data_IF_579075985769
#
_entry.id   IF_579075985769
#
_cell.length_a   1.000
_cell.length_b   1.000
_cell.length_c   1.000
_cell.angle_alpha   90.00
_cell.angle_beta   90.00
_cell.angle_gamma   90.00
#
_symmetry.space_group_name_H-M   'P 1'
#
loop_
_entity.id
_entity.type
_entity.pdbx_description
1 polymer ?
#
# COMPACT_ATOMS: atom_id res chain seq x y z
N UNK A 1 8.35 -7.30 14.87
CA UNK A 1 7.75 -7.87 13.60
C UNK A 1 7.26 -6.65 12.77
N UNK A 2 8.19 -7.03 11.72
CA UNK A 2 8.26 -5.69 10.67
C UNK A 2 6.90 -5.75 10.00
N UNK A 3 6.67 -4.10 10.20
CA UNK A 3 4.83 -4.01 9.38
C UNK A 3 5.49 -4.11 7.92
N UNK A 4 5.25 -5.31 6.79
CA UNK A 4 5.28 -5.40 5.81
C UNK A 4 4.21 -5.96 5.37
N UNK A 5 3.63 -5.62 3.96
CA UNK A 5 2.64 -6.20 3.45
C UNK A 5 2.87 -7.55 3.07
N UNK A 6 4.35 -8.11 2.49
CA UNK A 6 4.65 -9.05 1.88
C UNK A 6 4.68 -10.33 3.50
N UNK A 7 4.94 -9.50 5.09
CA UNK A 7 4.75 -10.85 6.00
C UNK A 7 3.33 -10.34 6.22
N UNK A 8 2.73 -9.88 6.11
CA UNK A 8 1.27 -9.60 6.26
C UNK A 8 0.23 -10.48 5.34
N UNK A 9 0.38 -10.75 4.28
CA UNK A 9 0.02 -11.35 3.03
C UNK A 9 -0.09 -12.88 3.51
N UNK A 10 1.26 -13.57 4.40
CA UNK A 10 1.20 -14.67 4.55
C UNK A 10 0.35 -15.05 5.62
N UNK A 11 -0.04 -13.94 6.44
CA UNK A 11 -1.11 -14.46 7.59
C UNK A 11 -2.55 -13.79 7.50
N UNK A 12 -3.27 -14.25 6.67
CA UNK A 12 -4.47 -14.15 6.09
C UNK A 12 -5.61 -13.49 7.09
N UNK A 13 -5.47 -14.36 8.26
CA UNK A 13 -6.07 -13.99 9.76
C UNK A 13 -5.90 -12.71 10.20
N UNK A 14 -4.24 -12.60 10.41
CA UNK A 14 -4.02 -10.86 10.99
C UNK A 14 -4.10 -10.01 9.96
N UNK A 15 -3.94 -10.52 8.96
CA UNK A 15 -3.88 -9.16 8.01
C UNK A 15 -5.59 -8.95 7.77
N UNK A 16 -6.90 -9.49 7.70
CA UNK A 16 -8.37 -9.20 7.82
C UNK A 16 -8.63 -7.89 9.20
N UNK A 17 -7.81 -8.97 10.11
CA UNK A 17 -8.52 -8.77 11.48
C UNK A 17 -7.64 -6.91 11.61
N UNK A 18 -6.47 -6.67 11.16
CA UNK A 18 -5.97 -4.93 11.08
C UNK A 18 -6.28 -4.42 10.23
N UNK A 19 -6.72 -4.62 8.52
CA UNK A 19 -7.32 -3.86 7.83
C UNK A 19 -9.09 -4.30 7.42
N UNK A 20 -9.69 -5.18 7.91
CA UNK A 20 -10.88 -5.16 8.02
C UNK A 20 -11.23 -5.74 6.64
N UNK A 21 -10.46 -6.55 5.92
CA UNK A 21 -10.48 -6.41 4.37
C UNK A 21 -9.82 -7.92 4.24
N UNK A 22 -9.86 -8.66 2.82
CA UNK A 22 -9.39 -9.52 2.13
C UNK A 22 -8.46 -9.07 1.20
N UNK A 23 -7.39 -9.46 1.03
CA UNK A 23 -6.02 -9.51 0.31
C UNK A 23 -6.57 -9.15 -0.91
N UNK A 24 -7.64 -9.73 -1.54
CA UNK A 24 -7.94 -9.43 -2.70
C UNK A 24 -8.94 -8.05 -2.77
N UNK A 25 -9.78 -7.91 -1.74
CA UNK A 25 -10.48 -6.35 -1.41
C UNK A 25 -9.25 -5.22 -1.25
N UNK A 26 -7.82 -5.42 -0.70
CA UNK A 26 -7.21 -4.52 -0.60
C UNK A 26 -6.20 -4.61 -1.64
N UNK A 27 -5.94 -5.47 -2.40
CA UNK A 27 -5.46 -5.30 -3.66
C UNK A 27 -6.04 -4.34 -4.95
N UNK A 28 -7.28 -4.11 -4.85
CA UNK A 28 -8.25 -3.99 -5.81
C UNK A 28 -8.21 -2.53 -5.48
N UNK A 29 -8.28 -1.90 -4.16
CA UNK A 29 -7.48 -0.74 -3.59
C UNK A 29 -7.03 -0.02 -3.67
N UNK A 30 -5.79 -0.81 -3.65
CA UNK A 30 -4.33 -0.31 -3.79
C UNK A 30 -4.11 -0.38 -5.66
N UNK A 31 -4.78 -0.58 -6.35
CA UNK A 31 -4.79 -0.45 -8.40
C UNK A 31 -5.16 0.99 -8.31
N UNK A 32 -6.51 1.28 -7.45
CA UNK A 32 -7.01 2.39 -7.62
C UNK A 32 -6.02 3.83 -7.58
N UNK A 33 -5.55 3.26 -6.31
CA UNK A 33 -4.68 4.20 -5.71
C UNK A 33 -3.59 4.69 -6.51
N UNK A 34 -2.66 3.60 -6.83
CA UNK A 34 -1.57 3.67 -7.65
C UNK A 34 -1.67 4.80 -8.27
N UNK A 35 -2.14 4.55 -9.70
CA UNK A 35 -2.58 5.92 -10.59
C UNK A 35 -1.88 7.22 -10.08
N UNK A 36 -3.11 7.00 -9.13
CA UNK A 36 -2.66 8.68 -7.98
C UNK A 36 -1.49 9.42 -7.63
N UNK A 37 -1.17 7.68 -7.01
CA UNK A 37 0.02 7.47 -6.20
C UNK A 37 1.46 7.99 -7.70
N UNK A 38 1.63 7.08 -8.04
CA UNK A 38 2.48 7.53 -9.29
C UNK A 38 2.54 8.59 -9.65
N UNK A 39 1.24 9.78 -9.78
CA UNK A 39 1.16 10.62 -10.16
C UNK A 39 1.93 11.68 -9.31
N UNK A 40 1.26 11.73 -7.99
CA UNK A 40 1.84 12.23 -6.97
C UNK A 40 3.84 12.65 -6.47
N UNK A 41 4.31 11.11 -6.87
CA UNK A 41 5.54 10.69 -6.90
C UNK A 41 6.07 11.36 -8.04
N UNK A 42 5.74 11.34 -9.32
CA UNK A 42 6.37 12.66 -10.68
C UNK A 42 6.05 13.84 -9.91
N UNK A 43 4.89 14.34 -9.26
CA UNK A 43 4.76 15.90 -8.96
C UNK A 43 5.91 16.01 -8.07
N UNK A 44 6.65 15.03 -7.39
CA UNK A 44 7.47 15.17 -6.22
C UNK A 44 8.31 16.04 -6.66
N UNK A 45 8.50 17.37 -7.18
CA UNK A 45 9.46 18.02 -6.94
C UNK A 45 10.46 17.60 -6.15
N UNK A 46 11.72 17.12 -6.07
CA UNK A 46 12.53 17.00 -5.09
C UNK A 46 12.62 18.73 -4.82
N UNK A 47 12.25 18.79 -3.17
CA UNK A 47 12.52 20.35 -2.43
C UNK A 47 13.80 20.30 -2.32
N UNK A 48 14.21 21.20 -2.84
CA UNK A 48 15.43 21.26 -3.08
C UNK A 48 16.84 20.50 -2.45
N UNK A 49 17.76 19.58 -3.20
CA UNK A 49 18.73 19.53 -2.76
C UNK A 49 19.64 20.78 -3.93
N UNK A 50 19.84 21.61 -3.13
CA UNK A 50 20.98 22.44 -4.00
C UNK A 50 21.74 22.36 -2.80
#
# INVERSE_FOLDING_TARGET
>A
MSFSYYNMRKHRRNFRNITGLTIEEFEKVVEKVRSGWEKLEKQKKCHGRR
#
